data_IF_002615597870
#
_entry.id   IF_002615597870
#
_cell.length_a   1.000
_cell.length_b   1.000
_cell.length_c   1.000
_cell.angle_alpha   90.00
_cell.angle_beta   90.00
_cell.angle_gamma   90.00
#
_symmetry.space_group_name_H-M   'P 1'
#
loop_
_entity.id
_entity.type
_entity.pdbx_description
1 polymer ?
#
# COMPACT_ATOMS: atom_id res chain seq x y z
N UNK A 1 -19.93 -16.15 -6.45
CA UNK A 1 -18.47 -16.31 -6.51
C UNK A 1 -17.69 -15.27 -6.43
N UNK A 2 -17.62 -14.93 -4.79
CA UNK A 2 -16.65 -13.56 -4.36
C UNK A 2 -15.51 -13.94 -4.45
N UNK A 3 -14.69 -13.32 -5.50
CA UNK A 3 -13.39 -12.52 -4.96
C UNK A 3 -13.42 -11.50 -5.43
N UNK A 4 -13.81 -10.52 -5.07
CA UNK A 4 -14.93 -9.31 -4.59
C UNK A 4 -14.67 -8.33 -5.21
N UNK A 5 -13.23 -8.21 -5.63
CA UNK A 5 -12.92 -6.49 -5.82
C UNK A 5 -11.29 -6.83 -6.72
N UNK A 6 -11.06 -6.32 -7.83
CA UNK A 6 -10.02 -6.54 -8.75
C UNK A 6 -9.14 -5.03 -7.94
N UNK A 7 -7.97 -5.78 -7.62
CA UNK A 7 -6.60 -4.88 -6.75
C UNK A 7 -5.91 -4.27 -8.27
N UNK A 8 -6.38 -3.02 -8.66
CA UNK A 8 -5.65 -2.31 -10.00
C UNK A 8 -4.75 -1.50 -9.10
N UNK A 9 -3.77 -0.85 -9.88
CA UNK A 9 -2.74 0.18 -10.11
C UNK A 9 -3.58 1.12 -8.99
N UNK A 10 -4.60 1.48 -9.11
CA UNK A 10 -5.21 2.73 -8.46
C UNK A 10 -5.38 2.61 -6.56
N UNK A 11 -6.18 1.27 -6.61
CA UNK A 11 -6.65 0.70 -5.56
C UNK A 11 -5.09 0.74 -4.37
N UNK A 12 -4.14 -0.29 -5.39
CA UNK A 12 -2.91 -0.02 -4.96
C UNK A 12 -2.51 0.95 -4.10
N UNK A 13 -2.31 2.11 -5.08
CA UNK A 13 -1.71 3.28 -4.65
C UNK A 13 -2.37 4.45 -3.51
N UNK A 14 -4.15 4.38 -3.87
CA UNK A 14 -4.64 4.44 -2.60
C UNK A 14 -4.33 3.86 -1.19
N UNK A 15 -4.40 2.48 -0.81
CA UNK A 15 -3.96 1.95 0.18
C UNK A 15 -2.25 2.61 0.58
N UNK A 16 -1.30 2.65 -0.51
CA UNK A 16 -0.21 3.58 0.20
C UNK A 16 0.24 4.54 0.48
N UNK A 17 -0.92 5.60 0.12
CA UNK A 17 -0.92 7.23 0.72
C UNK A 17 -1.54 6.54 1.95
N UNK A 18 -2.93 6.13 2.31
CA UNK A 18 -3.55 5.74 3.40
C UNK A 18 -2.21 5.55 4.09
N UNK A 19 -1.37 4.49 4.03
CA UNK A 19 0.10 3.93 5.24
C UNK A 19 0.51 4.80 5.23
N UNK A 20 1.17 5.60 4.55
CA UNK A 20 1.59 7.11 4.95
C UNK A 20 1.40 8.01 5.02
N UNK A 21 -0.16 8.26 5.67
CA UNK A 21 -0.42 9.09 6.03
C UNK A 21 -0.74 8.55 8.04
N UNK A 22 -0.74 7.47 8.01
CA UNK A 22 -1.35 6.82 9.30
C UNK A 22 0.05 6.77 9.84
N UNK A 23 1.42 6.71 9.50
CA UNK A 23 2.78 6.70 9.86
C UNK A 23 3.28 7.89 10.11
N UNK A 24 2.76 9.34 9.27
CA UNK A 24 3.20 10.57 9.27
C UNK A 24 1.84 11.05 10.87
N UNK A 25 0.84 10.53 10.85
CA UNK A 25 -0.09 10.97 12.25
C UNK A 25 0.28 10.15 13.47
N UNK A 26 0.82 9.50 13.38
CA UNK A 26 1.50 8.37 14.82
C UNK A 26 2.73 9.25 15.23
N UNK A 27 3.60 10.25 14.24
CA UNK A 27 4.95 10.11 14.32
C UNK A 27 6.05 9.61 14.21
N UNK A 28 6.06 8.57 13.57
CA UNK A 28 6.70 7.22 13.14
C UNK A 28 8.06 8.40 12.75
N UNK A 29 9.30 7.62 12.81
CA UNK A 29 10.64 8.10 12.68
C UNK A 29 10.93 7.79 10.91
N UNK A 30 11.45 8.81 9.96
CA UNK A 30 11.43 8.86 8.73
C UNK A 30 11.91 8.06 8.28
N UNK A 31 13.21 7.30 8.98
CA UNK A 31 13.94 6.36 8.10
C UNK A 31 13.27 5.13 8.40
N UNK A 32 12.52 4.75 9.79
CA UNK A 32 11.66 3.06 9.23
C UNK A 32 10.44 3.85 8.17
N UNK A 33 9.73 4.83 8.60
CA UNK A 33 8.67 4.91 7.28
C UNK A 33 8.90 4.91 5.95
N UNK A 34 10.40 5.27 5.63
CA UNK A 34 10.63 5.03 4.18
C UNK A 34 10.73 3.20 4.28
N UNK A 35 11.19 2.52 5.19
CA UNK A 35 12.04 1.31 4.81
C UNK A 35 10.17 0.67 4.68
N UNK A 36 9.78 0.60 6.03
CA UNK A 36 8.14 0.41 5.58
C UNK A 36 7.62 0.25 4.64
N UNK A 37 7.36 1.57 4.11
CA UNK A 37 6.76 2.25 2.54
C UNK A 37 6.96 1.51 1.58
N UNK A 38 8.41 1.00 1.73
CA UNK A 38 8.97 -0.23 1.04
C UNK A 38 8.35 -1.53 0.86
N UNK A 39 8.29 -2.18 1.61
CA UNK A 39 7.96 -3.00 2.21
C UNK A 39 6.35 -2.92 1.87
N UNK A 40 5.64 -2.25 2.15
CA UNK A 40 4.38 -2.41 1.77
C UNK A 40 4.13 -2.36 0.39
N UNK A 41 4.92 -1.82 -0.46
CA UNK A 41 5.02 -1.42 -2.07
C UNK A 41 5.03 -3.08 -2.45
N UNK A 42 6.09 -3.57 -2.15
CA UNK A 42 6.23 -4.73 -2.56
C UNK A 42 4.82 -6.09 -2.29
N UNK A 43 4.52 -6.20 -1.19
CA UNK A 43 3.67 -6.41 -0.52
C UNK A 43 2.37 -6.22 -1.56
N UNK A 44 1.75 -4.74 -1.55
CA UNK A 44 0.60 -4.63 -2.70
C UNK A 44 0.76 -4.88 -3.99
N UNK A 45 1.77 -4.56 -4.55
CA UNK A 45 2.16 -4.93 -5.89
C UNK A 45 1.83 -6.42 -5.95
N UNK A 46 2.36 -7.41 -5.21
CA UNK A 46 2.15 -8.79 -5.40
C UNK A 46 1.03 -8.77 -5.31
N UNK A 47 0.20 -8.47 -4.63
CA UNK A 47 -1.38 -8.31 -4.29
C UNK A 47 -2.12 -7.65 -5.83
N UNK A 48 -1.55 -6.83 -6.30
CA UNK A 48 -2.18 -7.16 -7.81
C UNK A 48 -2.37 -8.45 -8.67
N UNK A 49 -3.65 -8.82 -9.10
CA UNK A 49 -4.22 -9.72 -9.15
C UNK A 49 -5.10 -9.49 -10.69
N UNK A 50 -4.80 -8.34 -11.05
CA UNK A 50 -5.69 -7.81 -12.50
C UNK A 50 -4.12 -7.22 -13.13
N UNK A 51 -3.44 -7.41 -14.48
CA UNK A 51 -2.88 -6.50 -15.11
C UNK A 51 -3.97 -5.39 -15.90
N UNK A 52 -3.50 -4.54 -15.57
CA UNK A 52 -4.61 -2.85 -16.07
C UNK A 52 -3.87 -3.06 -18.13
#
# INVERSE_FOLDING_TARGET
GHLPFGIGTSERDQWLRAMAWAMEDIGMDDDLRMRLMTSFYQTADWMRNKAD
#
